data_IF_436368722537
#
_entry.id   IF_436368722537
#
_cell.length_a   1.000
_cell.length_b   1.000
_cell.length_c   1.000
_cell.angle_alpha   90.00
_cell.angle_beta   90.00
_cell.angle_gamma   90.00
#
_symmetry.space_group_name_H-M   'P 1'
#
loop_
_entity.id
_entity.type
_entity.pdbx_description
1 polymer ?
#
# COMPACT_ATOMS: atom_id res chain seq x y z
N UNK A 1 -44.58 44.75 5.97
CA UNK A 1 -44.09 44.58 4.68
C UNK A 1 -43.80 43.41 4.14
N UNK A 2 -44.16 43.81 2.66
CA UNK A 2 -44.30 42.34 1.76
C UNK A 2 -42.86 42.06 1.48
N UNK A 3 -43.09 40.66 0.38
CA UNK A 3 -42.70 40.72 -1.04
C UNK A 3 -40.82 40.01 -0.36
N UNK A 4 -40.51 38.66 -0.86
CA UNK A 4 -40.02 38.06 -2.26
C UNK A 4 -38.64 38.43 -2.59
N UNK A 5 -38.29 37.58 -2.39
CA UNK A 5 -36.35 37.39 -2.65
C UNK A 5 -35.69 36.56 -2.02
N UNK A 6 -35.95 34.86 -3.13
CA UNK A 6 -34.73 34.44 -3.89
C UNK A 6 -33.70 34.34 -2.93
N UNK A 7 -33.46 32.30 -2.79
CA UNK A 7 -32.75 32.16 -2.77
C UNK A 7 -32.82 30.42 -2.52
N UNK A 8 -33.64 29.88 -3.45
CA UNK A 8 -33.18 28.38 -4.18
C UNK A 8 -31.73 27.82 -3.85
N UNK A 9 -31.51 27.26 -2.45
CA UNK A 9 -30.32 26.37 -2.00
C UNK A 9 -30.57 25.15 -3.03
N UNK A 10 -29.85 25.43 -4.31
CA UNK A 10 -29.53 24.40 -4.85
C UNK A 10 -29.11 22.95 -4.17
N UNK A 11 -29.96 21.87 -3.69
CA UNK A 11 -29.51 20.52 -2.82
C UNK A 11 -29.01 19.65 -4.56
N UNK A 12 -27.37 19.98 -5.07
CA UNK A 12 -27.12 19.46 -6.09
C UNK A 12 -25.37 19.43 -6.02
N UNK A 13 -25.29 19.14 -4.51
CA UNK A 13 -23.93 18.60 -4.16
C UNK A 13 -23.68 16.86 -4.38
N UNK A 14 -24.04 16.73 -5.56
CA UNK A 14 -24.43 14.69 -5.80
C UNK A 14 -22.38 14.83 -6.08
N UNK A 15 -21.72 14.78 -4.95
CA UNK A 15 -20.18 14.27 -4.87
C UNK A 15 -20.06 12.65 -5.43
N UNK A 16 -19.88 12.90 -6.75
CA UNK A 16 -19.93 11.61 -7.27
C UNK A 16 -18.12 11.21 -6.90
N UNK A 17 -18.15 10.63 -5.26
CA UNK A 17 -17.19 10.03 -5.50
C UNK A 17 -16.19 8.84 -7.00
N UNK A 18 -16.00 10.17 -7.53
CA UNK A 18 -15.10 9.27 -8.46
C UNK A 18 -13.92 8.52 -7.52
N UNK A 19 -13.93 7.35 -7.92
CA UNK A 19 -13.11 6.12 -7.37
C UNK A 19 -12.14 6.35 -8.06
N UNK A 20 -11.19 7.28 -7.22
CA UNK A 20 -9.78 7.67 -7.85
C UNK A 20 -9.19 6.39 -8.07
N UNK A 21 -9.01 5.23 -9.48
CA UNK A 21 -8.34 4.49 -9.53
C UNK A 21 -6.59 4.10 -8.93
N UNK A 22 -6.12 5.51 -8.68
CA UNK A 22 -4.89 5.95 -8.16
C UNK A 22 -4.88 6.14 -7.07
N UNK A 23 -5.72 5.40 -6.02
CA UNK A 23 -5.22 5.81 -4.24
C UNK A 23 -4.44 4.74 -3.59
N UNK A 24 -3.28 5.64 -3.92
CA UNK A 24 -1.92 4.86 -3.27
C UNK A 24 -2.69 4.69 -2.14
N UNK A 25 -3.33 4.59 -1.01
CA UNK A 25 -3.53 4.33 -0.06
C UNK A 25 -4.88 3.56 0.15
N UNK A 26 -5.45 2.71 -1.18
CA UNK A 26 -6.69 2.21 -1.14
C UNK A 26 -6.17 0.80 -0.38
N UNK A 27 -6.75 0.38 1.20
CA UNK A 27 -6.72 -0.69 1.72
C UNK A 27 -7.29 -1.72 0.75
N UNK A 28 -7.08 -2.58 0.52
CA UNK A 28 -7.05 -4.20 0.26
C UNK A 28 -8.78 -4.34 0.64
N UNK A 29 -9.37 -4.60 0.47
CA UNK A 29 -10.39 -5.31 1.34
C UNK A 29 -10.58 -6.35 1.72
N UNK A 30 -10.08 -7.44 1.00
CA UNK A 30 -9.41 -9.01 1.20
C UNK A 30 -8.73 -8.59 2.40
N UNK A 31 -9.24 -9.85 3.77
CA UNK A 31 -7.70 -9.54 4.88
C UNK A 31 -7.25 -10.85 4.12
N UNK A 32 -5.85 -10.49 3.87
CA UNK A 32 -4.50 -10.70 3.92
C UNK A 32 -3.45 -10.65 4.66
N UNK A 33 -2.86 -12.19 5.17
CA UNK A 33 -1.85 -12.61 6.22
C UNK A 33 -0.66 -11.39 5.31
N UNK A 34 0.36 -10.61 6.37
CA UNK A 34 1.44 -10.03 5.81
C UNK A 34 2.26 -11.46 5.71
N UNK A 35 3.18 -11.31 5.19
CA UNK A 35 4.30 -12.36 4.89
C UNK A 35 5.15 -12.31 6.14
N UNK A 36 5.51 -13.02 7.28
CA UNK A 36 6.13 -12.61 8.42
C UNK A 36 7.25 -13.12 8.31
N UNK A 37 7.82 -13.35 6.80
CA UNK A 37 9.41 -13.26 6.96
C UNK A 37 10.24 -12.14 6.32
N UNK A 38 9.26 -11.18 5.53
CA UNK A 38 9.79 -10.07 4.81
C UNK A 38 9.19 -8.92 5.83
N UNK A 39 8.53 -9.11 6.80
CA UNK A 39 6.94 -8.10 7.21
C UNK A 39 6.45 -7.03 6.09
N UNK A 40 6.45 -7.71 4.89
CA UNK A 40 5.65 -7.32 4.06
C UNK A 40 6.33 -6.39 2.64
N UNK A 41 8.12 -5.91 3.18
CA UNK A 41 8.63 -5.28 2.20
C UNK A 41 9.11 -5.99 1.20
N UNK A 42 8.89 -6.97 0.86
CA UNK A 42 8.95 -7.60 -0.46
C UNK A 42 10.84 -8.09 -0.69
N UNK A 43 11.12 -7.56 0.03
CA UNK A 43 12.24 -8.26 -0.11
C UNK A 43 13.20 -7.95 1.52
N UNK A 44 13.97 -9.05 1.64
CA UNK A 44 14.99 -9.27 2.81
C UNK A 44 16.61 -8.84 2.54
N UNK A 45 17.11 -8.71 3.75
CA UNK A 45 18.94 -8.19 3.51
C UNK A 45 19.42 -9.83 3.12
N UNK A 46 20.27 -9.12 1.78
CA UNK A 46 21.10 -9.65 1.02
C UNK A 46 22.76 -9.12 1.36
N UNK A 47 23.15 -9.43 2.49
CA UNK A 47 24.72 -8.65 2.80
C UNK A 47 25.94 -9.43 1.83
N UNK A 48 26.25 -8.44 1.17
CA UNK A 48 27.46 -9.08 -0.41
C UNK A 48 28.34 -7.71 0.22
N UNK A 49 29.32 -8.52 -0.53
CA UNK A 49 31.38 -7.40 0.02
C UNK A 49 30.88 -6.89 -1.43
N UNK A 50 31.33 -5.39 -1.52
CA UNK A 50 31.62 -4.67 -2.42
C UNK A 50 32.81 -3.86 -2.09
N UNK A 51 33.52 -3.23 -3.30
CA UNK A 51 34.05 -2.70 -2.89
C UNK A 51 33.75 -0.76 -3.69
N UNK A 52 33.83 -0.20 -2.66
CA UNK A 52 33.43 0.84 -2.59
C UNK A 52 34.76 2.05 -2.01
N UNK A 53 34.96 3.07 -3.28
CA UNK A 53 36.42 3.96 -3.23
C UNK A 53 37.24 2.78 -2.65
N UNK A 54 37.66 2.16 -3.42
CA UNK A 54 38.67 1.27 -3.12
C UNK A 54 38.99 0.27 -1.66
N UNK A 55 38.04 0.41 -0.95
CA UNK A 55 37.74 -0.45 0.09
C UNK A 55 36.52 -1.36 0.36
N UNK A 56 36.69 -2.81 0.54
CA UNK A 56 35.63 -3.34 0.64
C UNK A 56 34.89 -3.04 1.76
N UNK A 57 33.40 -3.47 1.87
CA UNK A 57 32.58 -2.87 2.50
C UNK A 57 31.75 -3.87 2.25
N UNK A 58 30.63 -4.24 3.49
CA UNK A 58 29.48 -5.40 3.19
C UNK A 58 28.49 -4.39 2.94
N UNK A 59 27.83 -4.26 1.90
CA UNK A 59 26.52 -3.40 1.50
C UNK A 59 24.93 -4.81 1.93
N UNK A 60 24.02 -4.05 2.32
CA UNK A 60 22.73 -4.92 1.91
C UNK A 60 22.57 -4.76 0.56
N UNK A 61 22.61 -5.67 -0.59
CA UNK A 61 22.40 -5.33 -1.96
C UNK A 61 20.76 -5.78 -1.76
N UNK A 62 19.83 -6.30 -0.87
CA UNK A 62 18.63 -6.76 -1.10
C UNK A 62 18.43 -8.10 -1.76
N UNK A 63 17.10 -8.92 -1.09
CA UNK A 63 17.02 -10.35 -2.26
C UNK A 63 15.44 -9.80 -2.20
N UNK A 64 14.58 -10.71 -3.31
CA UNK A 64 13.36 -10.55 -3.23
C UNK A 64 12.99 -11.80 -2.05
N UNK A 65 11.89 -11.65 -1.38
CA UNK A 65 12.19 -12.48 -0.42
C UNK A 65 11.41 -13.95 -0.48
N UNK A 66 11.57 -14.96 -0.43
CA UNK A 66 11.65 -16.49 -0.87
C UNK A 66 10.38 -16.98 -0.81
N UNK A 67 9.94 -16.56 0.61
CA UNK A 67 8.73 -16.99 1.10
C UNK A 67 7.62 -16.46 0.48
N UNK A 68 7.39 -15.27 0.15
CA UNK A 68 6.13 -14.47 -0.85
C UNK A 68 6.29 -14.54 -2.11
N UNK A 69 7.63 -14.45 -2.55
CA UNK A 69 8.51 -14.04 -3.91
C UNK A 69 7.98 -12.75 -4.38
N UNK A 70 7.90 -12.06 -3.58
CA UNK A 70 7.85 -10.71 -4.04
C UNK A 70 6.54 -10.23 -3.78
N UNK A 71 5.14 -10.99 -3.39
CA UNK A 71 4.47 -10.73 -3.03
C UNK A 71 3.54 -9.96 -1.82
N UNK A 72 4.35 -9.81 -0.77
CA UNK A 72 4.10 -9.41 0.41
C UNK A 72 3.39 -9.75 1.23
N UNK A 73 2.42 -10.20 0.55
CA UNK A 73 1.21 -11.28 1.34
C UNK A 73 1.03 -12.39 1.13
N UNK A 74 0.17 -13.60 1.55
CA UNK A 74 -0.58 -14.10 1.29
C UNK A 74 -2.14 -14.34 1.45
N UNK A 75 -2.71 -14.64 0.48
CA UNK A 75 -4.50 -15.01 0.93
C UNK A 75 -4.43 -15.68 1.65
N UNK A 76 -5.05 -15.25 2.87
CA UNK A 76 -5.12 -15.27 4.15
C UNK A 76 -5.06 -16.72 4.58
N UNK A 77 -4.06 -17.21 5.98
CA UNK A 77 -4.96 -18.07 6.68
C UNK A 77 -6.24 -17.77 7.22
N UNK A 78 -7.08 -17.88 6.82
CA UNK A 78 -8.50 -16.98 6.84
C UNK A 78 -9.17 -17.70 8.14
N UNK A 79 -8.95 -17.47 9.71
CA UNK A 79 -9.59 -18.82 10.58
C UNK A 79 -11.33 -18.82 10.46
N UNK A 80 -11.34 -20.58 10.10
CA UNK A 80 -12.44 -20.92 9.91
C UNK A 80 -13.74 -19.94 11.17
N UNK A 81 -14.73 -19.36 10.62
CA UNK A 81 -15.71 -19.31 11.25
C UNK A 81 -16.21 -19.93 12.09
#
# INVERSE_FOLDING_TARGET
>A
MSEDDEDEFAEDDEFEDEEDVDDLFAVTPEPRTVCHLCGGASYIAAPTLAIIGGAPRTVDNGRECPHCNGARTFNGLVPPL
#
